data_IF_157605684160
#
_entry.id   IF_157605684160
#
_cell.length_a   1.000
_cell.length_b   1.000
_cell.length_c   1.000
_cell.angle_alpha   90.00
_cell.angle_beta   90.00
_cell.angle_gamma   90.00
#
_symmetry.space_group_name_H-M   'P 1'
#
loop_
_entity.id
_entity.type
_entity.pdbx_description
1 polymer ?
#
# COMPACT_ATOMS: atom_id res chain seq x y z
N UNK A 1 17.20 1.20 1.28
CA UNK A 1 16.31 0.29 2.00
C UNK A 1 15.52 1.45 2.76
N UNK A 2 16.42 2.98 2.84
CA UNK A 2 15.30 3.81 3.53
C UNK A 2 14.34 4.77 3.18
N UNK A 3 13.80 4.27 1.91
CA UNK A 3 12.50 5.50 1.09
C UNK A 3 11.45 4.03 0.48
N UNK A 4 11.07 3.06 0.61
CA UNK A 4 10.59 2.37 0.05
C UNK A 4 8.65 3.08 0.69
N UNK A 5 8.38 3.50 -0.42
CA UNK A 5 6.66 4.06 -0.60
C UNK A 5 5.91 2.83 -0.01
N UNK A 6 5.63 1.56 -0.65
CA UNK A 6 5.25 0.33 -0.23
C UNK A 6 5.56 -0.27 0.98
N UNK A 7 6.66 0.18 1.52
CA UNK A 7 6.91 -0.49 3.19
C UNK A 7 6.78 0.55 3.94
N UNK A 8 6.49 1.89 4.16
CA UNK A 8 5.52 2.27 4.25
C UNK A 8 4.07 2.31 4.34
N UNK A 9 3.40 2.11 3.33
CA UNK A 9 2.05 1.61 3.42
C UNK A 9 1.84 0.57 4.33
N UNK A 10 2.64 -0.21 4.12
CA UNK A 10 2.74 -1.67 4.75
C UNK A 10 2.29 -1.75 6.38
N UNK A 11 3.97 -0.57 6.70
CA UNK A 11 3.88 -0.41 7.94
C UNK A 11 2.82 0.58 8.94
N UNK A 12 1.65 1.30 7.72
CA UNK A 12 1.14 2.46 8.28
C UNK A 12 1.27 3.55 8.69
N UNK A 13 2.58 3.96 8.08
CA UNK A 13 2.73 4.99 8.18
C UNK A 13 2.29 6.05 7.23
N UNK A 14 1.93 5.57 5.92
CA UNK A 14 1.30 6.69 4.87
C UNK A 14 -0.21 5.32 4.84
N UNK A 15 -1.19 6.68 4.72
CA UNK A 15 -2.43 6.06 4.34
C UNK A 15 -2.86 5.44 3.09
N UNK A 16 -3.41 4.17 3.02
CA UNK A 16 -3.73 3.87 1.57
C UNK A 16 -4.74 3.56 1.77
N UNK A 17 -6.30 3.38 0.78
CA UNK A 17 -7.27 2.74 0.58
C UNK A 17 -7.39 1.03 0.42
N UNK A 18 -6.95 0.42 1.50
CA UNK A 18 -6.80 -1.08 1.43
C UNK A 18 -8.46 -2.02 0.93
N UNK A 19 -8.51 -2.49 0.17
CA UNK A 19 -9.84 -3.47 0.10
C UNK A 19 -9.02 -4.76 0.35
N UNK A 20 -8.11 -5.25 0.14
CA UNK A 20 -7.87 -6.70 0.99
C UNK A 20 -6.78 -7.15 1.47
N UNK A 21 -6.35 -7.69 2.64
CA UNK A 21 -5.23 -8.26 3.69
C UNK A 21 -5.35 -9.04 4.07
N UNK A 22 -4.43 -10.18 3.75
CA UNK A 22 -4.09 -11.15 4.30
C UNK A 22 -2.72 -11.20 4.79
N UNK A 23 -2.33 -12.71 4.92
CA UNK A 23 -0.57 -12.29 5.86
C UNK A 23 0.46 -12.64 4.49
N UNK A 24 -0.01 -12.82 3.25
CA UNK A 24 1.01 -12.79 2.00
C UNK A 24 0.60 -11.57 1.25
N UNK A 25 -0.07 -10.82 1.23
CA UNK A 25 -0.11 -9.75 0.55
C UNK A 25 -1.58 -8.70 0.72
N UNK A 26 -1.24 -7.80 0.28
CA UNK A 26 -2.47 -6.13 0.37
C UNK A 26 -2.35 -5.89 -0.57
N UNK A 27 -3.87 -5.49 -1.15
CA UNK A 27 -4.49 -4.88 -2.00
C UNK A 27 -4.75 -3.23 -1.83
N UNK A 28 -4.60 -2.18 -2.30
CA UNK A 28 -5.16 -1.19 -2.40
C UNK A 28 -5.12 -0.42 -3.28
N UNK A 29 -6.45 0.44 -3.49
CA UNK A 29 -6.36 1.36 -4.75
C UNK A 29 -4.98 2.00 -5.28
N UNK A 30 -4.92 2.15 -6.12
CA UNK A 30 -3.65 3.28 -7.25
C UNK A 30 -4.22 4.39 -6.78
N UNK A 31 -3.87 5.83 -6.54
CA UNK A 31 -4.00 6.62 -5.87
C UNK A 31 -4.00 7.89 -7.27
N UNK A 32 -3.60 7.56 -8.49
CA UNK A 32 -3.31 7.56 -9.61
C UNK A 32 -3.68 6.96 -10.63
N UNK A 33 -5.44 6.20 -10.89
CA UNK A 33 -5.10 5.49 -11.72
C UNK A 33 -5.03 5.66 -13.01
N UNK A 34 -4.68 4.83 -14.07
CA UNK A 34 -4.52 5.31 -15.41
C UNK A 34 -5.25 4.29 -16.37
N UNK A 35 -6.34 4.57 -17.27
CA UNK A 35 -7.65 3.69 -18.19
C UNK A 35 -7.01 3.49 -19.46
#
# INVERSE_FOLDING_TARGET
MSECIFCKIVAGEIPAKKVFEDDDLIVFHDINPVA
#
